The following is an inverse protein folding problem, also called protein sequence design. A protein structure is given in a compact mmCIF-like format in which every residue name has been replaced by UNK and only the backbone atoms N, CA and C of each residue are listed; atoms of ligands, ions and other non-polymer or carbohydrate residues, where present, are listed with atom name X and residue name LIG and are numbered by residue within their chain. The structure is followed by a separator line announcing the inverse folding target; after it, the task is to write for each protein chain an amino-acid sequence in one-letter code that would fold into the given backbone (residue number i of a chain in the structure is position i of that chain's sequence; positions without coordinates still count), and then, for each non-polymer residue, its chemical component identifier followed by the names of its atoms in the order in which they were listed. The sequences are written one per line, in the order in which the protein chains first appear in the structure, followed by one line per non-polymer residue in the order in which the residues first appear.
data_IF_385219199505
#
_entry.id   IF_385219199505
#
_cell.length_a   1.000
_cell.length_b   1.000
_cell.length_c   1.000
_cell.angle_alpha   90.00
_cell.angle_beta   90.00
_cell.angle_gamma   90.00
#
_symmetry.space_group_name_H-M   'P 1'
#
loop_
_entity.id
_entity.type
_entity.pdbx_description
1 polymer ?
#
# COMPACT_ATOMS: atom_id res chain seq x y z
N UNK A 1 16.96 -35.41 67.88
CA UNK A 1 16.84 -34.19 68.23
C UNK A 1 15.49 -33.99 67.36
N UNK A 2 14.92 -33.43 68.35
CA UNK A 2 13.22 -32.84 67.71
C UNK A 2 13.74 -31.17 67.61
N UNK A 3 13.17 -30.97 66.19
CA UNK A 3 12.98 -29.37 66.02
C UNK A 3 11.85 -28.22 67.42
N UNK A 4 12.67 -27.27 67.88
CA UNK A 4 11.31 -27.05 68.58
C UNK A 4 10.29 -26.63 67.73
N UNK A 5 8.96 -26.36 68.83
CA UNK A 5 7.99 -25.93 67.92
C UNK A 5 8.25 -24.66 67.95
N UNK A 6 9.02 -23.44 68.73
CA UNK A 6 9.01 -21.93 68.61
C UNK A 6 10.25 -22.30 67.66
N UNK A 7 10.76 -22.37 67.52
CA UNK A 7 12.11 -22.46 65.97
C UNK A 7 11.19 -22.70 64.63
N UNK A 8 10.33 -23.63 64.60
CA UNK A 8 9.43 -23.82 63.65
C UNK A 8 8.40 -22.50 63.69
N UNK A 9 7.90 -21.50 64.61
CA UNK A 9 7.05 -20.44 64.50
C UNK A 9 8.01 -19.33 64.08
N UNK A 10 9.02 -19.16 64.32
CA UNK A 10 10.25 -18.13 63.86
C UNK A 10 10.21 -18.09 62.77
N UNK A 11 10.98 -19.92 62.09
CA UNK A 11 10.51 -19.84 60.35
C UNK A 11 9.41 -19.98 59.85
N UNK A 12 8.86 -19.62 60.20
CA UNK A 12 7.10 -19.67 59.49
C UNK A 12 7.09 -18.42 59.28
N UNK A 13 7.18 -17.39 60.98
CA UNK A 13 7.26 -15.60 60.79
C UNK A 13 8.25 -15.17 59.76
N UNK A 14 9.09 -15.56 59.82
CA UNK A 14 10.31 -14.96 58.55
C UNK A 14 10.44 -15.13 57.23
N UNK A 15 9.71 -16.05 56.92
CA UNK A 15 8.78 -16.45 55.52
C UNK A 15 8.14 -15.85 55.11
N UNK A 16 7.03 -15.73 55.82
CA UNK A 16 5.55 -15.26 55.77
C UNK A 16 5.93 -13.46 55.61
N UNK A 17 7.23 -12.96 56.55
CA UNK A 17 7.16 -11.43 56.47
C UNK A 17 8.52 -11.31 55.23
N UNK A 18 9.24 -12.19 55.01
CA UNK A 18 10.01 -12.43 53.54
C UNK A 18 9.12 -12.25 52.18
N UNK A 19 8.16 -13.21 52.34
CA UNK A 19 7.54 -13.20 51.02
C UNK A 19 6.14 -12.07 51.02
N UNK A 20 5.84 -11.60 52.54
CA UNK A 20 4.87 -10.17 52.17
C UNK A 20 5.93 -9.38 51.64
N UNK A 21 7.21 -8.85 52.26
CA UNK A 21 8.06 -7.67 51.33
C UNK A 21 8.12 -8.51 49.99
N UNK A 22 8.75 -8.94 49.76
CA UNK A 22 8.45 -9.79 48.23
C UNK A 22 7.44 -9.21 47.25
N UNK A 23 6.24 -9.63 47.76
CA UNK A 23 5.23 -9.29 47.13
C UNK A 23 4.45 -8.09 46.88
N UNK A 24 5.18 -7.35 48.34
CA UNK A 24 4.91 -5.52 48.12
C UNK A 24 5.73 -5.17 47.07
N UNK A 25 6.84 -5.42 47.11
CA UNK A 25 8.18 -4.45 46.04
C UNK A 25 7.56 -5.54 44.76
N UNK A 26 7.20 -6.70 44.28
CA UNK A 26 6.81 -7.32 43.14
C UNK A 26 5.55 -6.32 42.71
N UNK A 27 4.41 -6.23 43.55
CA UNK A 27 3.22 -5.62 43.08
C UNK A 27 3.37 -3.88 42.80
N UNK A 28 4.10 -3.89 43.67
CA UNK A 28 4.27 -1.99 43.60
C UNK A 28 5.27 -1.79 42.51
N UNK A 29 6.32 -2.55 41.69
CA UNK A 29 6.93 -2.80 40.48
C UNK A 29 6.09 -2.97 39.53
N UNK A 30 4.71 -3.45 39.61
CA UNK A 30 3.76 -3.79 38.57
C UNK A 30 2.74 -3.01 38.63
N UNK A 31 2.78 -1.81 39.45
CA UNK A 31 1.94 -1.28 39.30
C UNK A 31 2.42 0.14 38.66
N UNK A 32 3.34 0.36 38.99
CA UNK A 32 4.09 1.69 37.75
C UNK A 32 3.60 1.15 36.09
N UNK A 33 2.35 1.40 35.89
CA UNK A 33 2.42 0.82 34.54
C UNK A 33 3.30 1.40 33.53
N UNK A 34 4.02 0.46 32.95
CA UNK A 34 4.34 1.06 31.53
C UNK A 34 4.09 1.53 30.80
N UNK A 35 3.70 3.26 31.23
CA UNK A 35 3.61 3.84 29.74
C UNK A 35 4.35 3.61 28.91
N UNK A 36 3.79 2.90 28.29
CA UNK A 36 5.11 2.33 26.68
C UNK A 36 5.14 3.56 26.10
N UNK A 37 5.90 4.67 26.30
CA UNK A 37 6.18 5.49 25.29
C UNK A 37 6.18 5.00 23.73
N UNK A 38 5.35 5.33 23.20
CA UNK A 38 5.02 5.02 21.59
C UNK A 38 5.99 6.55 20.96
N UNK A 39 7.62 6.39 20.12
CA UNK A 39 7.55 7.07 19.66
C UNK A 39 7.08 7.70 18.21
N UNK A 40 6.62 8.45 17.70
CA UNK A 40 5.95 8.98 16.88
C UNK A 40 6.64 10.35 16.21
N UNK A 41 6.39 10.49 14.92
CA UNK A 41 6.91 11.71 14.32
C UNK A 41 6.10 13.11 14.21
N UNK A 42 6.92 13.88 14.38
CA UNK A 42 5.95 15.19 13.62
C UNK A 42 4.82 14.87 12.82
N UNK A 43 4.45 15.67 12.06
CA UNK A 43 3.11 15.39 10.90
C UNK A 43 4.15 15.80 9.91
N UNK A 44 4.72 17.03 10.12
CA UNK A 44 5.42 17.60 8.92
C UNK A 44 6.30 16.32 8.40
N UNK A 45 7.13 16.28 9.47
CA UNK A 45 8.01 14.62 9.15
C UNK A 45 7.56 13.73 8.65
N UNK A 46 6.83 13.35 9.05
CA UNK A 46 5.77 12.26 8.66
C UNK A 46 5.59 12.39 6.97
N UNK A 47 4.92 13.51 7.42
CA UNK A 47 4.47 14.14 5.71
C UNK A 47 5.66 13.34 4.34
N UNK A 48 6.84 14.78 4.80
CA UNK A 48 8.03 14.53 4.26
C UNK A 48 8.40 13.29 4.28
N UNK A 49 8.53 12.23 4.90
CA UNK A 49 9.02 10.75 4.84
C UNK A 49 8.33 9.75 3.65
N UNK A 50 7.15 10.68 3.72
CA UNK A 50 6.64 9.27 2.62
C UNK A 50 6.12 10.19 1.25
N UNK A 51 6.07 11.24 1.75
CA UNK A 51 6.74 11.78 0.16
C UNK A 51 7.91 11.20 -0.61
N UNK A 52 8.94 11.10 0.60
CA UNK A 52 10.25 10.77 0.13
C UNK A 52 10.14 9.03 -0.28
N UNK A 53 9.20 8.15 0.31
CA UNK A 53 9.27 7.28 0.00
C UNK A 53 8.68 6.63 -1.07
N UNK A 54 7.15 7.61 -1.58
CA UNK A 54 7.21 7.21 -2.52
C UNK A 54 7.80 7.66 -3.74
N UNK A 55 8.37 8.97 -3.97
CA UNK A 55 9.35 9.26 -4.37
C UNK A 55 10.25 8.02 -5.01
N UNK A 56 10.93 7.78 -4.48
CA UNK A 56 11.86 6.54 -4.34
C UNK A 56 11.42 5.26 -4.91
N UNK A 57 10.14 5.04 -5.03
CA UNK A 57 9.35 3.98 -4.80
C UNK A 57 9.04 4.26 -6.58
N UNK A 58 8.34 5.28 -6.81
CA UNK A 58 8.33 5.37 -8.04
C UNK A 58 9.39 5.27 -9.28
N UNK A 59 10.27 5.87 -8.72
CA UNK A 59 11.81 5.97 -9.66
C UNK A 59 12.35 4.53 -10.14
N UNK A 60 11.69 3.35 -9.10
CA UNK A 60 11.96 2.16 -9.41
C UNK A 60 10.80 1.28 -9.88
N UNK A 61 9.68 1.91 -9.49
CA UNK A 61 8.28 1.47 -10.18
C UNK A 61 8.10 1.52 -12.09
N UNK A 62 8.53 2.78 -12.37
CA UNK A 62 7.83 3.04 -13.49
C UNK A 62 9.15 2.29 -14.80
N UNK A 63 10.58 2.26 -14.43
CA UNK A 63 11.36 1.48 -15.21
C UNK A 63 10.72 0.17 -15.30
N UNK A 64 10.71 -0.75 -13.97
CA UNK A 64 10.26 -1.98 -14.35
C UNK A 64 8.68 -2.49 -14.77
N UNK A 65 8.02 -0.96 -14.58
CA UNK A 65 6.87 -1.50 -15.59
C UNK A 65 7.24 -1.83 -17.08
N UNK A 66 7.18 -0.53 -17.73
CA UNK A 66 8.01 -0.74 -18.86
C UNK A 66 8.76 -1.74 -19.53
N UNK A 67 9.83 -2.47 -18.64
CA UNK A 67 10.27 -3.88 -18.83
C UNK A 67 9.22 -5.03 -18.96
N UNK A 68 8.49 -4.60 -18.18
CA UNK A 68 7.50 -6.29 -17.59
C UNK A 68 6.27 -5.57 -19.45
N UNK A 69 6.06 -4.62 -19.48
CA UNK A 69 5.50 -4.48 -20.79
C UNK A 69 5.99 -4.83 -21.89
N UNK A 70 7.53 -4.72 -22.02
CA UNK A 70 8.59 -5.14 -22.94
C UNK A 70 8.30 -6.57 -23.32
N UNK A 71 8.71 -6.91 -21.89
CA UNK A 71 8.35 -8.53 -21.63
C UNK A 71 7.26 -8.99 -22.16
N UNK A 72 6.33 -8.86 -21.49
CA UNK A 72 4.84 -9.78 -20.94
C UNK A 72 4.15 -9.52 -23.14
N UNK A 73 4.24 -8.36 -23.94
CA UNK A 73 3.93 -8.55 -25.17
C UNK A 73 4.83 -9.12 -26.26
N UNK A 74 5.80 -9.61 -25.80
CA UNK A 74 6.89 -10.98 -26.57
C UNK A 74 5.69 -12.11 -26.76
N UNK A 75 4.61 -12.36 -25.79
CA UNK A 75 4.21 -13.66 -25.46
C UNK A 75 2.33 -13.33 -25.91
N UNK A 76 2.30 -14.94 -26.12
CA UNK A 76 0.48 -14.99 -26.28
C UNK A 76 -0.42 -14.18 -24.83
N UNK A 77 -1.58 -12.96 -25.38
CA UNK A 77 -1.37 -12.93 -23.97
C UNK A 77 -2.33 -14.22 -22.91
N UNK A 78 -2.98 -15.20 -23.41
CA UNK A 78 -3.52 -16.64 -22.91
C UNK A 78 -2.37 -17.35 -22.67
N UNK A 79 -0.89 -17.02 -22.70
CA UNK A 79 0.03 -18.04 -21.56
C UNK A 79 0.72 -17.83 -20.78
N UNK A 80 1.15 -19.22 -20.16
CA UNK A 80 2.16 -19.20 -18.57
C UNK A 80 2.79 -17.96 -18.78
N UNK A 81 3.37 -17.99 -20.29
CA UNK A 81 5.00 -16.84 -19.73
C UNK A 81 4.38 -15.32 -19.79
N UNK A 82 2.97 -15.01 -20.47
CA UNK A 82 2.75 -13.83 -20.20
C UNK A 82 2.28 -13.60 -18.79
N UNK A 83 1.29 -14.44 -18.44
CA UNK A 83 1.11 -14.37 -16.74
C UNK A 83 2.10 -14.59 -15.59
N UNK A 84 3.39 -15.18 -16.19
CA UNK A 84 4.64 -15.28 -15.26
C UNK A 84 5.21 -13.73 -15.06
N UNK A 85 5.36 -12.95 -16.52
CA UNK A 85 5.86 -11.97 -16.57
C UNK A 85 5.13 -10.72 -15.72
N UNK A 86 3.79 -10.51 -15.09
CA UNK A 86 2.77 -9.69 -14.78
C UNK A 86 2.99 -10.12 -13.07
N UNK A 87 3.16 -12.00 -12.70
CA UNK A 87 3.30 -11.94 -11.91
C UNK A 87 4.85 -12.10 -10.92
N UNK A 88 5.57 -11.83 -11.68
CA UNK A 88 7.17 -11.16 -11.38
C UNK A 88 7.11 -9.95 -11.15
N UNK A 89 6.33 -9.07 -11.92
CA UNK A 89 6.81 -7.36 -11.94
C UNK A 89 5.49 -6.94 -9.91
N UNK A 90 4.57 -8.08 -9.92
CA UNK A 90 4.18 -7.53 -8.77
C UNK A 90 4.92 -7.95 -7.25
N UNK A 91 5.50 -9.07 -7.70
CA UNK A 91 6.68 -9.77 -6.42
C UNK A 91 7.57 -8.71 -6.55
N UNK A 92 8.02 -7.87 -7.29
CA UNK A 92 8.96 -6.87 -7.66
C UNK A 92 8.35 -5.47 -7.10
N UNK A 93 7.58 -5.04 -6.92
CA UNK A 93 6.59 -3.91 -6.45
C UNK A 93 6.78 -3.73 -5.31
N UNK A 94 6.54 -5.04 -4.07
CA UNK A 94 6.08 -4.67 -2.89
C UNK A 94 8.03 -4.61 -2.42
N UNK A 95 8.77 -5.36 -3.01
CA UNK A 95 10.09 -5.45 -2.29
C UNK A 95 11.08 -3.94 -3.25
N UNK A 96 10.29 -3.03 -4.08
CA UNK A 96 10.75 -1.65 -4.16
C UNK A 96 10.15 -0.65 -3.29
N UNK A 97 8.97 -1.15 -2.76
CA UNK A 97 8.62 -0.64 -1.88
C UNK A 97 8.97 -0.31 -0.09
N UNK A 98 9.66 -1.87 -0.24
CA UNK A 98 10.46 -1.96 0.95
C UNK A 98 11.77 -1.31 1.19
N UNK A 99 12.41 -1.34 0.13
CA UNK A 99 13.44 -0.70 0.02
C UNK A 99 13.40 0.35 -0.07
N UNK A 100 12.43 1.44 -0.61
CA UNK A 100 12.16 2.85 -0.41
C UNK A 100 11.99 3.12 1.09
N UNK A 101 11.23 2.38 1.64
CA UNK A 101 10.69 2.71 3.13
C UNK A 101 12.18 2.14 3.96
N UNK A 102 13.58 1.52 3.79
CA UNK A 102 14.12 1.25 4.21
C UNK A 102 15.00 2.50 4.33
N UNK A 103 15.06 2.69 2.63
CA UNK A 103 16.53 3.60 2.32
C UNK A 103 15.87 5.21 3.00
N UNK A 104 14.83 5.62 3.21
CA UNK A 104 14.49 6.65 3.29
C UNK A 104 14.60 6.76 4.84
N UNK A 105 14.12 5.76 5.68
CA UNK A 105 13.98 5.79 7.14
C UNK A 105 15.51 6.09 7.70
N UNK A 106 16.16 5.17 6.55
CA UNK A 106 17.80 5.32 7.43
C UNK A 106 18.25 6.79 7.17
N UNK A 107 17.74 7.22 5.79
CA UNK A 107 18.36 8.50 5.70
C UNK A 107 17.83 9.72 6.81
N UNK A 108 16.78 9.39 7.16
CA UNK A 108 16.39 10.33 8.31
C UNK A 108 16.55 10.19 10.01
N UNK A 109 17.60 8.92 10.05
CA UNK A 109 17.98 8.80 11.18
C UNK A 109 16.66 7.84 12.04
N UNK A 110 15.86 7.68 11.08
CA UNK A 110 14.27 7.04 12.10
C UNK A 110 14.44 5.52 12.01
N UNK A 111 14.04 4.96 12.85
CA UNK A 111 13.56 3.41 12.85
C UNK A 111 12.43 2.82 12.36
N UNK A 112 12.43 1.62 11.18
CA UNK A 112 11.24 0.84 10.66
C UNK A 112 9.87 1.28 11.57
N UNK A 113 10.33 0.77 12.97
CA UNK A 113 8.90 0.92 13.75
C UNK A 113 8.81 2.33 14.21
N UNK A 114 9.55 3.54 14.47
CA UNK A 114 8.91 4.45 14.51
C UNK A 114 8.01 4.88 13.03
N UNK A 115 8.20 4.78 12.43
CA UNK A 115 7.82 5.15 11.08
C UNK A 115 6.08 4.25 11.08
N UNK A 116 6.45 2.78 11.56
CA UNK A 116 5.16 2.26 11.73
C UNK A 116 3.97 2.74 12.67
N UNK A 117 4.60 3.33 13.80
CA UNK A 117 3.86 3.93 14.98
C UNK A 117 3.37 5.08 14.36
N UNK A 118 3.79 5.58 13.61
CA UNK A 118 3.77 6.89 13.25
C UNK A 118 2.27 6.76 12.30
N UNK A 119 2.34 6.19 11.26
CA UNK A 119 1.35 5.12 10.44
C UNK A 119 0.49 5.19 11.16
N UNK A 120 0.25 4.08 11.71
CA UNK A 120 -0.29 3.85 12.84
C UNK A 120 -1.20 4.62 13.56
N UNK A 121 -0.72 6.13 13.85
CA UNK A 121 -1.31 6.95 15.12
C UNK A 121 -1.99 7.51 13.82
N UNK A 122 -1.73 8.19 12.65
CA UNK A 122 -2.27 9.21 11.41
C UNK A 122 -3.38 8.77 11.04
N UNK A 123 -3.70 7.20 10.95
CA UNK A 123 -4.54 6.67 10.13
C UNK A 123 -6.07 6.80 10.73
N UNK A 124 -6.01 7.27 11.64
CA UNK A 124 -7.42 8.30 12.23
C UNK A 124 -7.27 9.85 11.92
N UNK A 125 -6.52 10.27 11.59
CA UNK A 125 -6.63 11.53 10.90
C UNK A 125 -6.41 11.51 9.36
N UNK A 126 -7.68 11.80 8.40
CA UNK A 126 -7.76 11.36 7.36
C UNK A 126 -6.87 12.46 6.28
N UNK A 127 -6.60 13.88 6.56
CA UNK A 127 -5.89 14.69 5.87
C UNK A 127 -4.26 14.21 6.10
N UNK A 128 -3.90 13.22 6.71
CA UNK A 128 -2.42 13.07 7.25
C UNK A 128 -2.27 11.28 6.23
N UNK A 129 -3.47 10.26 7.03
CA UNK A 129 -3.51 9.01 6.59
C UNK A 129 -3.31 8.83 4.95
N UNK A 130 -3.82 9.79 3.83
CA UNK A 130 -3.83 9.56 2.74
C UNK A 130 -2.40 9.88 2.26
N UNK A 131 -1.27 9.98 2.96
CA UNK A 131 0.12 10.32 2.41
C UNK A 131 0.65 8.61 2.47
N UNK A 132 0.09 7.97 3.49
CA UNK A 132 0.77 7.09 3.67
C UNK A 132 -0.06 5.78 3.03
N UNK A 133 -1.60 5.87 2.67
CA UNK A 133 -1.92 5.51 1.67
C UNK A 133 -1.41 5.41 0.51
N UNK A 134 -1.21 6.48 -0.13
CA UNK A 134 -0.66 7.24 -1.19
C UNK A 134 0.65 6.38 -1.58
N UNK A 135 1.38 5.66 -0.30
CA UNK A 135 2.76 4.95 -0.38
C UNK A 135 3.12 3.98 -1.30
N UNK A 136 1.71 2.70 -1.76
CA UNK A 136 1.55 1.91 -2.88
C UNK A 136 1.26 2.45 -4.10
N UNK A 137 0.79 3.82 -4.23
CA UNK A 137 0.58 4.31 -5.64
C UNK A 137 1.83 5.32 -6.20
N UNK A 138 2.20 4.76 -6.86
CA UNK A 138 3.47 5.44 -7.88
C UNK A 138 2.76 6.91 -8.43
N UNK A 139 3.46 7.30 -8.12
CA UNK A 139 4.13 9.33 -8.59
C UNK A 139 4.55 9.50 -9.59
N UNK A 140 3.76 9.98 -10.73
CA UNK A 140 4.44 10.25 -12.09
C UNK A 140 6.04 11.30 -11.88
N UNK A 141 7.19 11.49 -12.02
CA UNK A 141 8.37 12.31 -11.56
C UNK A 141 8.20 12.94 -13.19
N UNK A 142 7.98 12.75 -14.14
CA UNK A 142 8.32 13.22 -15.84
C UNK A 142 6.52 13.89 -15.72
N UNK A 143 6.53 14.99 -16.01
CA UNK A 143 5.27 15.35 -16.78
C UNK A 143 5.31 14.40 -18.47
N UNK A 144 3.88 13.41 -18.21
CA UNK A 144 4.02 12.87 -19.20
C UNK A 144 3.06 13.54 -20.15
N UNK A 145 3.93 13.80 -21.65
CA UNK A 145 3.32 14.41 -22.90
C UNK A 145 2.57 13.76 -23.75
N UNK A 146 0.80 13.97 -24.12
CA UNK A 146 0.08 13.43 -24.64
C UNK A 146 -0.89 14.66 -25.38
N UNK A 147 -1.14 14.70 -26.64
CA UNK A 147 -1.81 15.24 -27.54
C UNK A 147 -3.04 14.77 -27.60
N UNK A 148 -3.77 13.63 -27.26
CA UNK A 148 -4.84 12.82 -26.94
C UNK A 148 -6.00 14.10 -27.11
N UNK A 149 -7.05 13.81 -27.73
CA UNK A 149 -8.30 15.06 -28.14
C UNK A 149 -9.05 14.17 -26.98
N UNK A 150 -10.03 14.68 -26.18
CA UNK A 150 -11.38 14.45 -25.48
C UNK A 150 -12.09 12.90 -25.80
N UNK A 151 -12.59 13.06 -27.18
CA UNK A 151 -12.90 12.01 -28.22
C UNK A 151 -12.29 10.72 -27.81
N UNK A 152 -10.69 11.09 -28.44
CA UNK A 152 -10.00 9.80 -28.30
C UNK A 152 -10.26 9.08 -26.74
N UNK A 153 -9.90 10.08 -25.77
CA UNK A 153 -10.01 9.22 -24.55
C UNK A 153 -11.31 8.71 -24.03
N UNK A 154 -12.23 8.89 -24.48
CA UNK A 154 -13.40 8.58 -24.56
C UNK A 154 -13.63 7.37 -25.27
N UNK A 155 -12.98 7.28 -26.17
CA UNK A 155 -12.75 6.01 -26.71
C UNK A 155 -12.28 4.82 -26.87
N UNK A 156 -11.04 5.22 -25.83
CA UNK A 156 -10.15 4.16 -25.08
C UNK A 156 -10.84 3.88 -24.02
N UNK A 157 -11.52 5.01 -23.07
CA UNK A 157 -12.16 4.53 -22.17
C UNK A 157 -13.26 3.33 -22.45
N UNK A 158 -14.08 3.70 -22.98
CA UNK A 158 -15.21 3.06 -23.47
C UNK A 158 -14.95 1.59 -23.89
N UNK A 159 -13.80 1.48 -24.83
CA UNK A 159 -12.92 -0.10 -25.25
C UNK A 159 -12.84 -0.89 -23.50
N UNK A 160 -12.33 0.41 -22.90
CA UNK A 160 -11.36 -0.42 -21.61
C UNK A 160 -12.52 -0.83 -20.45
N UNK A 161 -13.92 -0.49 -20.42
CA UNK A 161 -14.96 -1.07 -20.22
C UNK A 161 -15.58 -1.80 -20.29
N UNK A 162 -15.50 -2.13 -21.83
CA UNK A 162 -16.57 -3.19 -22.70
C UNK A 162 -15.75 -4.62 -22.58
N UNK A 163 -14.10 -4.07 -22.97
CA UNK A 163 -13.25 -5.52 -22.61
C UNK A 163 -13.15 -5.82 -21.37
N UNK A 164 -13.16 -4.96 -20.42
CA UNK A 164 -13.24 -5.59 -18.99
C UNK A 164 -14.60 -6.12 -18.64
N UNK A 165 -15.73 -5.88 -19.03
CA UNK A 165 -16.83 -6.49 -18.91
C UNK A 165 -16.82 -7.81 -19.21
N UNK A 166 -15.88 -7.95 -20.44
CA UNK A 166 -16.13 -9.26 -21.57
C UNK A 166 -15.25 -10.48 -21.00
N UNK A 167 -13.84 -9.55 -20.19
CA UNK A 167 -13.06 -11.04 -19.59
C UNK A 167 -13.38 -10.90 -18.09
N UNK A 168 -14.18 -10.52 -17.08
CA UNK A 168 -14.41 -10.29 -15.82
C UNK A 168 -15.52 -11.13 -15.78
N UNK A 169 -16.32 -11.54 -16.69
CA UNK A 169 -17.30 -12.00 -16.64
C UNK A 169 -17.07 -14.13 -16.75
N UNK A 170 -15.44 -13.76 -17.27
CA UNK A 170 -15.07 -14.99 -17.01
C UNK A 170 -13.97 -15.68 -16.18
N UNK A 171 -13.73 -14.49 -15.33
CA UNK A 171 -12.59 -14.99 -14.20
C UNK A 171 -13.13 -14.22 -13.17
N UNK A 172 -13.89 -15.85 -12.06
CA UNK A 172 -14.27 -15.63 -10.65
C UNK A 172 -13.28 -16.04 -9.87
N UNK A 173 -12.63 -14.99 -8.75
CA UNK A 173 -11.77 -15.19 -7.69
C UNK A 173 -10.57 -14.27 -7.19
N UNK A 174 -9.45 -14.10 -7.87
CA UNK A 174 -8.24 -13.52 -7.04
C UNK A 174 -7.82 -12.20 -7.29
N UNK A 175 -7.12 -11.85 -6.55
CA UNK A 175 -6.39 -10.35 -6.84
C UNK A 175 -5.96 -10.23 -8.32
N UNK A 176 -4.53 -11.45 -8.59
CA UNK A 176 -3.48 -11.81 -9.53
C UNK A 176 -4.45 -11.47 -11.10
N UNK A 177 -5.85 -12.69 -11.09
CA UNK A 177 -6.40 -12.41 -12.03
C UNK A 177 -7.00 -10.99 -12.60
N UNK A 178 -7.18 -10.13 -11.92
CA UNK A 178 -7.70 -8.57 -12.22
C UNK A 178 -6.23 -8.02 -12.65
N UNK A 179 -5.23 -8.10 -12.37
CA UNK A 179 -4.30 -7.78 -12.72
C UNK A 179 -3.63 -8.65 -14.40
N UNK A 180 -3.81 -9.53 -14.14
CA UNK A 180 -3.42 -10.25 -15.74
C UNK A 180 -4.84 -9.46 -16.41
N UNK A 181 -6.45 -9.58 -16.43
CA UNK A 181 -7.29 -9.28 -17.18
C UNK A 181 -7.01 -7.77 -17.53
N UNK A 182 -6.47 -6.57 -16.64
CA UNK A 182 -6.37 -5.67 -16.69
C UNK A 182 -5.09 -5.37 -17.69
N UNK A 183 -3.78 -6.05 -17.30
CA UNK A 183 -2.42 -6.01 -18.26
C UNK A 183 -3.02 -6.48 -19.49
N UNK A 184 -3.60 -7.13 -19.53
CA UNK A 184 -4.19 -7.97 -21.57
C UNK A 184 -4.96 -6.76 -22.09
N UNK A 185 -5.85 -6.50 -21.38
CA UNK A 185 -6.58 -4.85 -22.12
C UNK A 185 -5.68 -3.89 -22.62
N UNK A 186 -4.91 -3.17 -21.45
CA UNK A 186 -3.85 -2.60 -21.81
C UNK A 186 -2.93 -2.53 -22.64
N UNK A 187 -2.63 -4.08 -23.38
CA UNK A 187 -1.70 -4.36 -24.09
C UNK A 187 -2.58 -4.47 -25.62
N UNK A 188 -3.70 -4.35 -25.29
CA UNK A 188 -4.83 -4.68 -26.07
C UNK A 188 -5.29 -3.13 -27.08
N UNK A 189 -4.88 -1.99 -25.99
CA UNK A 189 -5.43 -0.35 -25.99
C UNK A 189 -3.99 -0.21 -26.55
N UNK A 190 -3.11 -0.51 -26.03
CA UNK A 190 -1.83 -0.43 -27.36
C UNK A 190 -1.36 -0.74 -28.35
N UNK A 191 -1.63 -1.83 -28.90
CA UNK A 191 -1.96 -2.93 -30.08
C UNK A 191 -2.67 -1.49 -31.28
N UNK A 192 -4.22 -1.36 -30.60
CA UNK A 192 -5.05 -0.68 -31.11
C UNK A 192 -5.14 0.74 -31.40
N UNK A 193 -4.47 1.64 -30.38
CA UNK A 193 -4.76 2.85 -30.39
C UNK A 193 -3.12 3.21 -30.28
N UNK A 194 -1.91 2.73 -29.96
CA UNK A 194 -0.69 3.18 -29.85
C UNK A 194 -0.49 3.91 -28.83
N UNK A 195 -1.54 3.87 -27.62
CA UNK A 195 -1.42 4.38 -26.57
C UNK A 195 -1.08 3.84 -25.11
N UNK A 196 0.08 4.32 -24.25
CA UNK A 196 0.38 3.95 -23.16
C UNK A 196 -0.71 4.40 -22.40
N UNK A 197 -1.32 3.24 -20.87
CA UNK A 197 -1.77 4.23 -19.90
C UNK A 197 -1.80 5.48 -19.13
N UNK A 198 -0.74 5.22 -18.97
CA UNK A 198 -0.16 6.94 -18.73
C UNK A 198 -0.43 7.62 -19.51
N UNK A 199 -0.34 7.84 -20.78
CA UNK A 199 -0.60 9.22 -21.94
C UNK A 199 -2.51 9.36 -21.30
N UNK A 200 -2.87 8.23 -21.19
CA UNK A 200 -4.62 7.78 -21.24
C UNK A 200 -4.87 8.90 -19.80
N UNK A 201 -4.28 8.28 -18.82
CA UNK A 201 -4.32 9.07 -17.34
C UNK A 201 -4.11 10.34 -17.42
N UNK A 202 -3.01 11.05 -17.86
CA UNK A 202 -2.82 12.15 -17.96
C UNK A 202 -4.13 13.05 -18.49
N UNK A 203 -4.24 12.78 -19.64
CA UNK A 203 -4.99 13.58 -20.35
C UNK A 203 -7.06 13.40 -19.47
N UNK A 204 -6.64 12.40 -19.26
CA UNK A 204 -8.44 12.02 -18.63
C UNK A 204 -8.30 13.22 -17.22
N UNK A 205 -7.40 13.21 -16.69
CA UNK A 205 -7.72 14.29 -15.80
C UNK A 205 -7.85 15.38 -16.05
N UNK A 206 -7.26 15.91 -17.30
CA UNK A 206 -7.59 16.89 -18.06
C UNK A 206 -9.15 17.23 -18.00
N UNK A 207 -9.99 16.27 -18.42
CA UNK A 207 -11.21 16.11 -19.45
C UNK A 207 -12.29 15.30 -18.53
N UNK A 208 -11.66 15.41 -16.79
CA UNK A 208 -12.66 14.38 -15.65
C UNK A 208 -14.11 15.00 -16.15
N UNK A 209 -14.23 16.02 -16.03
CA UNK A 209 -15.28 16.70 -15.97
C UNK A 209 -16.64 16.91 -17.52
N UNK A 210 -15.67 16.00 -18.65
CA UNK A 210 -16.36 16.16 -19.55
C UNK A 210 -16.70 15.08 -19.83
N UNK A 211 -16.41 13.90 -19.24
CA UNK A 211 -16.35 12.31 -19.41
C UNK A 211 -16.81 11.72 -18.51
N UNK A 212 -17.58 12.39 -17.76
CA UNK A 212 -18.18 11.98 -15.74
C UNK A 212 -19.13 11.15 -16.24
N UNK A 213 -20.32 10.98 -17.27
CA UNK A 213 -20.73 10.06 -18.22
C UNK A 213 -20.49 8.65 -18.43
N UNK A 214 -19.50 9.01 -18.55
CA UNK A 214 -18.52 7.20 -18.98
C UNK A 214 -17.71 6.65 -17.78
N UNK A 215 -17.21 7.39 -16.72
CA UNK A 215 -16.62 7.25 -15.33
C UNK A 215 -17.60 7.01 -14.52
N UNK A 216 -18.69 7.35 -14.51
CA UNK A 216 -19.57 6.91 -13.37
C UNK A 216 -20.44 5.69 -13.52
N UNK A 217 -20.47 4.82 -14.46
CA UNK A 217 -20.46 3.39 -14.55
C UNK A 217 -19.35 2.57 -14.47
N UNK A 218 -18.20 2.83 -14.91
CA UNK A 218 -16.73 2.53 -14.68
C UNK A 218 -16.32 2.50 -12.94
N UNK A 219 -16.80 3.16 -11.81
CA UNK A 219 -16.42 3.27 -10.84
C UNK A 219 -16.98 1.94 -10.19
N UNK A 220 -18.08 0.87 -10.68
CA UNK A 220 -18.05 -0.52 -9.98
C UNK A 220 -17.52 -1.50 -10.57
N UNK A 221 -16.45 -0.84 -11.71
CA UNK A 221 -15.63 -2.09 -12.27
C UNK A 221 -14.21 -2.14 -12.06
N UNK A 222 -13.42 -1.07 -11.91
CA UNK A 222 -11.68 -0.29 -11.64
C UNK A 222 -11.97 0.06 -10.34
N UNK A 223 -11.58 -0.25 -9.41
CA UNK A 223 -10.72 -0.23 -8.30
C UNK A 223 -9.32 0.22 -8.12
N UNK A 224 -9.00 0.78 -9.20
CA UNK A 224 -7.51 0.56 -9.40
C UNK A 224 -6.84 1.26 -10.74
N UNK A 225 -7.78 1.69 -11.92
CA UNK A 225 -7.22 2.48 -13.25
C UNK A 225 -7.60 3.49 -13.12
N UNK A 226 -8.60 4.06 -11.94
CA UNK A 226 -8.75 5.70 -12.10
C UNK A 226 -8.50 6.11 -10.23
N UNK A 227 -7.28 5.41 -9.85
CA UNK A 227 -6.97 6.26 -8.42
C UNK A 227 -6.49 7.72 -8.27
N UNK A 228 -6.70 8.31 -9.15
CA UNK A 228 -6.44 10.10 -9.35
C UNK A 228 -7.84 10.60 -9.21
N UNK A 229 -8.93 9.71 -9.72
CA UNK A 229 -10.14 9.99 -10.11
C UNK A 229 -11.37 9.81 -8.69
N UNK A 230 -11.21 9.21 -7.61
CA UNK A 230 -12.16 8.57 -6.40
C UNK A 230 -11.51 9.04 -5.37
N UNK A 231 -11.88 10.58 -4.58
CA UNK A 231 -11.68 10.55 -2.86
C UNK A 231 -13.01 9.46 -2.49
N UNK A 232 -13.31 8.33 -2.80
CA UNK A 232 -15.07 7.50 -2.36
C UNK A 232 -13.90 6.12 -1.97
N UNK A 233 -13.33 5.79 -1.95
CA UNK A 233 -12.38 4.62 -1.42
C UNK A 233 -12.90 4.55 0.73
N UNK A 234 -13.31 5.37 1.28
CA UNK A 234 -13.71 4.97 2.39
C UNK A 234 -14.82 3.94 2.42
N UNK A 235 -15.01 3.14 1.55
CA UNK A 235 -16.46 2.21 1.46
C UNK A 235 -16.29 0.54 1.28
N UNK A 236 -15.20 0.21 1.11
CA UNK A 236 -15.60 -1.26 1.62
C UNK A 236 -14.83 -2.03 3.01
N UNK A 237 -15.51 -2.54 3.62
CA UNK A 237 -15.12 -3.71 4.25
C UNK A 237 -15.82 -4.45 4.42
#
# INVERSE_FOLDING_TARGET
MGISSKELTIAGCAVAISAGVFLYFYTRKKQKGNMLRVEILSKESFIEICQNIRSQYSNNYWPAVKECRIERRRYSPKSENYEQAIVNFQRRTKAFLDSATEQVTRKYGISHKIFENSVNYYDSFPEIAQYSEELVKPAYTEEIKSDLTVNQVRDVMIYYSNRFNELNADYLGDFEDYYIVTSQIEDEIYKKYKIEVEELNNEYEKYKTELEDIVEPMKTQTSYILASADDSFEGYK
#
